data_IF_653098876203
#
_entry.id   IF_653098876203
#
_cell.length_a   1.000
_cell.length_b   1.000
_cell.length_c   1.000
_cell.angle_alpha   90.00
_cell.angle_beta   90.00
_cell.angle_gamma   90.00
#
_symmetry.space_group_name_H-M   'P 1'
#
loop_
_entity.id
_entity.type
_entity.pdbx_description
1 polymer ?
#
# COMPACT_ATOMS: atom_id res chain seq x y z
N UNK A 1 -2.09 0.74 4.47
CA UNK A 1 -1.27 -0.02 4.87
C UNK A 1 0.49 0.11 4.61
N UNK A 2 1.91 0.66 4.99
CA UNK A 2 3.00 0.67 4.24
C UNK A 2 3.38 -0.39 4.57
N UNK A 3 4.23 -0.66 2.74
CA UNK A 3 4.64 -1.46 2.50
C UNK A 3 6.44 -1.44 1.98
N UNK A 4 7.36 -1.90 2.63
CA UNK A 4 8.55 -2.18 2.07
C UNK A 4 8.92 -2.47 0.93
N UNK A 5 9.07 -1.66 0.07
CA UNK A 5 9.41 -2.35 -1.89
C UNK A 5 10.71 -2.49 -1.86
N UNK A 6 11.58 -2.18 -1.73
CA UNK A 6 13.22 -1.71 -1.67
C UNK A 6 13.42 -3.23 -2.26
N UNK A 7 13.37 -4.36 -2.02
CA UNK A 7 13.79 -5.85 -2.31
C UNK A 7 13.28 -5.83 -3.84
N UNK A 8 12.30 -4.87 -4.33
CA UNK A 8 12.08 -5.23 -5.90
C UNK A 8 12.66 -3.57 -6.89
N UNK A 9 13.32 -3.29 -6.89
CA UNK A 9 13.38 -1.95 -7.40
C UNK A 9 13.13 -2.53 -8.99
N UNK A 10 12.92 -3.50 -9.98
CA UNK A 10 12.59 -3.42 -11.48
C UNK A 10 11.13 -3.32 -11.45
N UNK A 11 10.62 -3.27 -10.20
CA UNK A 11 9.31 -2.81 -10.32
C UNK A 11 9.09 -1.45 -9.55
N UNK A 12 9.54 -0.82 -9.16
CA UNK A 12 9.07 0.09 -8.06
C UNK A 12 10.30 1.13 -8.37
N UNK A 13 11.31 1.22 -8.87
CA UNK A 13 12.96 1.32 -9.14
C UNK A 13 12.35 2.67 -10.03
N UNK A 14 13.30 3.94 -10.06
CA UNK A 14 13.36 5.14 -11.28
C UNK A 14 13.16 4.60 -12.14
N UNK A 15 12.28 5.00 -13.07
CA UNK A 15 12.00 4.40 -14.60
C UNK A 15 11.33 3.33 -14.81
N UNK A 16 10.82 2.23 -13.52
CA UNK A 16 10.52 1.21 -13.48
C UNK A 16 9.08 1.59 -14.15
N UNK A 17 7.79 0.53 -13.98
CA UNK A 17 6.71 0.04 -14.80
C UNK A 17 5.39 1.07 -13.89
N UNK A 18 6.11 0.53 -11.96
CA UNK A 18 5.35 1.07 -10.87
C UNK A 18 6.09 1.93 -9.94
N UNK A 19 7.34 2.73 -11.12
CA UNK A 19 8.04 3.56 -9.72
C UNK A 19 7.14 4.79 -9.70
N UNK A 20 6.16 5.37 -10.17
CA UNK A 20 5.40 6.49 -9.94
C UNK A 20 4.52 6.15 -8.78
N UNK A 21 4.53 5.13 -8.03
CA UNK A 21 4.28 4.14 -7.05
C UNK A 21 4.56 4.09 -5.82
N UNK A 22 5.97 4.60 -5.87
CA UNK A 22 7.20 4.48 -5.01
C UNK A 22 7.29 5.89 -3.93
N UNK A 23 6.60 5.31 -2.61
CA UNK A 23 6.63 6.79 -1.56
C UNK A 23 5.11 7.41 -1.73
N UNK A 24 4.24 6.87 -2.26
CA UNK A 24 3.26 7.49 -2.26
C UNK A 24 1.91 6.67 -2.13
N UNK A 25 0.65 6.73 -1.88
CA UNK A 25 -0.30 6.25 -1.72
C UNK A 25 -1.02 5.80 -2.82
N UNK A 26 -0.45 4.41 -3.35
CA UNK A 26 -0.97 3.52 -4.88
C UNK A 26 -2.32 2.84 -4.68
N UNK A 27 -3.30 3.10 -3.41
CA UNK A 27 -4.35 2.56 -3.28
C UNK A 27 -5.68 2.76 -4.84
N UNK A 28 -5.40 3.69 -5.09
CA UNK A 28 -6.43 4.39 -6.51
C UNK A 28 -5.47 3.55 -7.42
N UNK A 29 -4.65 3.90 -7.90
CA UNK A 29 -3.80 3.33 -8.85
C UNK A 29 -4.21 2.06 -9.07
N UNK A 30 -3.55 1.37 -7.70
CA UNK A 30 -4.08 0.29 -7.90
C UNK A 30 -5.08 -1.38 -7.81
N UNK A 31 -6.07 -0.24 -7.31
CA UNK A 31 -7.84 -0.54 -7.76
C UNK A 31 -8.54 -0.01 -8.84
N UNK A 32 -7.84 0.78 -9.01
CA UNK A 32 -8.40 0.99 -10.96
C UNK A 32 -7.44 0.53 -11.86
N UNK A 33 -6.42 -0.39 -11.76
CA UNK A 33 -5.21 -0.82 -13.02
C UNK A 33 -4.82 0.54 -13.52
N UNK A 34 -4.44 1.75 -12.81
CA UNK A 34 -4.01 3.19 -13.40
C UNK A 34 -2.87 3.00 -13.22
N UNK A 35 -1.95 3.59 -13.93
CA UNK A 35 -0.49 4.13 -13.90
C UNK A 35 -0.71 6.04 -14.28
N UNK A 36 -1.90 6.42 -14.22
CA UNK A 36 -1.78 7.62 -14.16
C UNK A 36 -1.63 8.42 -13.47
N UNK A 37 -0.83 9.47 -13.47
CA UNK A 37 -0.64 10.58 -12.44
C UNK A 37 -1.67 11.17 -11.64
N UNK A 38 -2.69 10.82 -12.33
CA UNK A 38 -3.95 11.68 -11.63
C UNK A 38 -4.58 10.58 -10.44
N UNK A 39 -4.59 9.15 -11.01
CA UNK A 39 -4.92 7.98 -9.98
C UNK A 39 -4.00 8.16 -8.78
N UNK A 40 -2.69 8.96 -8.48
CA UNK A 40 -1.74 8.61 -7.79
C UNK A 40 -1.36 9.22 -6.46
N UNK A 41 -1.24 9.04 -5.43
CA UNK A 41 -1.75 9.46 -3.85
C UNK A 41 -2.88 10.37 -3.56
N UNK A 42 -3.82 9.59 -4.41
CA UNK A 42 -5.30 9.72 -4.17
C UNK A 42 -5.60 8.89 -3.04
N UNK A 43 -5.60 9.38 -1.88
CA UNK A 43 -6.17 8.41 -0.38
C UNK A 43 -7.77 8.13 -0.39
N UNK A 44 -8.49 8.86 -1.51
CA UNK A 44 -9.80 8.73 -1.71
C UNK A 44 -10.44 7.60 -2.28
N UNK A 45 -10.88 6.43 -2.16
CA UNK A 45 -11.26 5.19 -2.81
C UNK A 45 -12.92 5.12 -2.41
N UNK A 46 -13.75 6.29 -2.04
CA UNK A 46 -15.22 5.64 -1.72
C UNK A 46 -16.17 5.88 -2.82
N UNK A 47 -15.19 5.73 -3.61
CA UNK A 47 -16.12 6.25 -5.52
C UNK A 47 -16.06 4.77 -5.70
N UNK A 48 -14.75 3.62 -5.09
CA UNK A 48 -14.76 2.19 -6.17
C UNK A 48 -15.77 1.71 -5.96
N UNK A 49 -15.99 1.20 -7.72
CA UNK A 49 -17.13 0.04 -7.70
C UNK A 49 -16.92 -0.90 -6.69
N UNK A 50 -17.34 -2.00 -7.16
CA UNK A 50 -17.45 -4.09 -6.63
C UNK A 50 -15.69 -4.11 -6.80
N UNK A 51 -15.75 -4.03 -8.47
CA UNK A 51 -14.69 -4.73 -9.08
C UNK A 51 -13.63 -3.91 -8.97
N UNK A 52 -13.50 -2.66 -8.73
CA UNK A 52 -11.97 -1.87 -7.94
C UNK A 52 -11.66 -2.33 -6.62
N UNK A 53 -12.46 -2.40 -5.70
CA UNK A 53 -12.59 -2.93 -4.74
C UNK A 53 -11.83 -4.16 -4.21
N UNK A 54 -12.43 -5.22 -4.79
CA UNK A 54 -11.74 -6.69 -5.24
C UNK A 54 -10.79 -6.35 -5.71
N UNK A 55 -10.25 -5.72 -6.82
CA UNK A 55 -9.05 -5.22 -7.67
C UNK A 55 -7.75 -5.30 -6.44
N UNK A 56 -8.32 -3.68 -5.92
CA UNK A 56 -7.30 -3.53 -4.61
C UNK A 56 -6.97 -4.79 -3.80
N UNK A 57 -8.15 -5.37 -3.07
CA UNK A 57 -7.99 -6.54 -2.12
C UNK A 57 -7.11 -7.51 -2.19
N UNK A 58 -6.79 -7.87 -4.08
CA UNK A 58 -6.54 -9.10 -4.59
C UNK A 58 -4.71 -8.10 -4.45
N UNK A 59 -4.43 -7.03 -4.33
CA UNK A 59 -3.13 -6.34 -4.69
C UNK A 59 -2.64 -6.64 -3.31
N UNK A 60 -3.79 -6.07 -2.38
CA UNK A 60 -3.65 -6.37 -0.45
C UNK A 60 -2.82 -7.24 -0.27
N UNK A 61 -3.36 -8.88 -1.02
CA UNK A 61 -3.06 -10.05 -0.19
C UNK A 61 -1.66 -10.16 -0.82
N UNK A 62 -1.22 -9.94 -2.45
CA UNK A 62 -0.17 -9.69 -2.95
C UNK A 62 1.09 -9.57 -2.24
N UNK A 63 1.11 -7.67 -1.89
CA UNK A 63 1.69 -7.30 -0.97
C UNK A 63 2.06 -7.85 -0.12
N UNK A 64 1.39 -8.26 1.15
CA UNK A 64 1.28 -9.09 2.34
C UNK A 64 2.27 -10.57 2.27
N UNK A 65 1.91 -11.03 1.18
CA UNK A 65 3.22 -12.22 0.92
C UNK A 65 4.29 -11.63 0.66
N UNK A 66 4.53 -10.48 0.15
CA UNK A 66 6.11 -10.44 -0.73
C UNK A 66 6.94 -9.41 0.20
N UNK A 67 6.18 -8.22 0.75
CA UNK A 67 6.62 -7.28 1.44
C UNK A 67 6.55 -7.02 2.84
N UNK A 68 7.74 -6.87 3.15
CA UNK A 68 7.37 -6.58 4.51
C UNK A 68 6.11 -5.20 4.84
N UNK A 69 5.86 -5.37 6.28
CA UNK A 69 4.68 -4.01 6.16
C UNK A 69 5.86 -3.11 7.30
N UNK A 70 5.95 -1.89 7.29
CA UNK A 70 6.73 -1.14 8.15
C UNK A 70 6.02 -0.09 8.46
N UNK A 71 4.82 -0.10 7.92
CA UNK A 71 3.99 0.95 8.78
C UNK A 71 2.47 0.93 8.56
N UNK A 72 1.85 2.31 9.13
CA UNK A 72 0.38 2.46 8.38
C UNK A 72 0.19 4.32 8.03
N UNK A 73 -0.40 4.13 7.24
CA UNK A 73 -0.92 5.78 7.28
C UNK A 73 -2.13 6.51 8.05
N UNK A 74 -1.69 7.08 8.62
CA UNK A 74 -2.84 8.08 9.09
C UNK A 74 -3.98 8.09 8.35
N UNK A 75 -5.26 7.85 9.33
CA UNK A 75 -6.49 7.92 8.44
C UNK A 75 -6.93 7.30 7.54
N UNK A 76 -5.63 6.58 6.76
CA UNK A 76 -6.15 5.67 5.75
C UNK A 76 -7.10 4.31 6.02
N UNK A 77 -7.49 4.01 7.52
CA UNK A 77 -8.05 2.48 7.94
C UNK A 77 -9.72 3.15 8.49
N UNK A 78 -9.90 3.83 7.59
CA UNK A 78 -11.74 3.94 7.94
C UNK A 78 -12.65 3.26 6.79
N UNK A 79 -12.53 2.34 6.49
CA UNK A 79 -14.23 1.84 6.09
C UNK A 79 -13.66 0.60 4.87
N UNK A 80 -12.23 -0.20 4.66
CA UNK A 80 -12.11 -1.08 3.84
C UNK A 80 -11.39 -2.21 4.11
N UNK A 81 -10.58 -1.64 5.19
CA UNK A 81 -9.69 -3.15 5.72
C UNK A 81 -10.39 -4.23 6.39
N UNK A 82 -10.39 -5.80 6.34
CA UNK A 82 -10.68 -6.50 7.11
C UNK A 82 -10.04 -6.18 8.61
N UNK A 83 -10.70 -7.01 9.63
CA UNK A 83 -10.01 -6.71 10.89
C UNK A 83 -9.04 -7.51 10.72
N UNK A 84 -9.24 -9.18 10.27
CA UNK A 84 -7.70 -9.85 10.24
C UNK A 84 -6.82 -9.16 9.57
N UNK A 85 -6.38 -8.05 8.22
CA UNK A 85 -5.11 -7.52 8.03
C UNK A 85 -4.98 -6.82 8.96
N UNK A 86 -5.51 -5.69 9.82
CA UNK A 86 -5.24 -5.07 10.64
C UNK A 86 -4.49 -5.66 12.37
N UNK A 87 -5.05 -6.96 12.48
CA UNK A 87 -3.95 -7.68 13.20
C UNK A 87 -2.87 -8.24 12.98
N UNK A 88 -2.97 -8.70 11.46
CA UNK A 88 -1.96 -9.03 11.16
C UNK A 88 -0.30 -7.91 10.76
N UNK A 89 -1.11 -6.41 10.75
CA UNK A 89 -0.48 -5.16 10.62
C UNK A 89 0.73 -5.15 11.68
N UNK A 90 -0.74 -5.04 13.16
CA UNK A 90 0.29 -4.54 14.07
C UNK A 90 0.96 -6.25 14.66
N UNK A 91 0.76 -7.26 14.39
CA UNK A 91 1.51 -7.74 14.89
C UNK A 91 2.82 -8.18 13.87
N UNK A 92 3.24 -7.84 12.50
CA UNK A 92 4.35 -7.41 11.49
C UNK A 92 5.14 -6.45 11.92
N UNK A 93 4.31 -5.39 12.88
CA UNK A 93 4.80 -4.29 13.23
C UNK A 93 5.53 -4.52 14.37
N UNK A 94 4.81 -4.81 15.73
CA UNK A 94 5.41 -5.73 16.80
C UNK A 94 6.33 -6.54 16.95
N UNK A 95 6.72 -7.37 15.86
CA UNK A 95 7.34 -8.34 15.67
C UNK A 95 9.24 -7.62 15.42
N UNK A 96 8.81 -6.27 14.97
CA UNK A 96 10.37 -6.17 15.01
C UNK A 96 11.07 -5.94 13.44
N UNK A 97 10.00 -6.60 12.84
CA UNK A 97 10.42 -6.87 11.25
C UNK A 97 10.68 -5.22 10.36
N UNK A 98 9.76 -3.81 11.10
CA UNK A 98 10.25 -2.75 10.13
C UNK A 98 11.15 -2.15 11.10
N UNK A 99 12.25 -2.05 9.72
CA UNK A 99 13.35 -1.07 10.27
C UNK A 99 12.32 0.28 9.47
N UNK A 100 12.82 1.25 10.21
CA UNK A 100 12.64 2.84 10.36
C UNK A 100 12.06 3.34 9.13
N UNK A 101 10.85 3.41 9.09
CA UNK A 101 10.44 4.97 8.45
C UNK A 101 9.53 6.07 8.99
N UNK A 102 9.16 5.34 10.17
CA UNK A 102 8.51 6.02 10.85
C UNK A 102 8.73 7.97 11.26
N UNK A 103 9.92 7.81 11.24
CA UNK A 103 10.75 9.14 11.54
C UNK A 103 11.40 10.09 10.91
N UNK A 104 10.27 9.86 9.51
CA UNK A 104 10.58 10.91 8.12
C UNK A 104 9.61 12.10 7.12
N UNK A 105 8.24 11.89 8.76
CA UNK A 105 7.30 13.07 8.31
C UNK A 105 6.51 13.63 9.53
N UNK A 106 8.18 14.59 10.30
CA UNK A 106 7.41 15.16 11.08
C UNK A 106 7.20 16.70 10.42
#
# INVERSE_FOLDING_TARGET
MIFDVTTNPDSYGPDAGYGLFAGRDASRGLGKMSLEEEDCDVRHIKDFSKYETETLDQWIMMFLSKYPIVGRLKDAINGHVPDEWKRQVETELAAGKSRSIIDKFE
#
